data_IF_626491388001
#
_entry.id   IF_626491388001
#
_cell.length_a   1.000
_cell.length_b   1.000
_cell.length_c   1.000
_cell.angle_alpha   90.00
_cell.angle_beta   90.00
_cell.angle_gamma   90.00
#
_symmetry.space_group_name_H-M   'P 1'
#
loop_
_entity.id
_entity.type
_entity.pdbx_description
1 polymer ?
#
# COMPACT_ATOMS: atom_id res chain seq x y z
N UNK A 1 47.79 -36.36 37.68
CA UNK A 1 47.15 -36.84 36.48
C UNK A 1 47.09 -36.05 35.24
N UNK A 2 47.90 -37.14 34.25
CA UNK A 2 47.43 -37.23 32.91
C UNK A 2 45.54 -36.81 32.98
N UNK A 3 45.25 -35.99 31.49
CA UNK A 3 46.25 -36.23 29.77
C UNK A 3 46.37 -35.32 29.09
N UNK A 4 47.50 -35.30 28.17
CA UNK A 4 47.19 -34.97 26.82
C UNK A 4 46.42 -35.96 26.27
N UNK A 5 45.73 -35.31 24.76
CA UNK A 5 45.20 -35.98 23.79
C UNK A 5 45.34 -34.87 22.54
N UNK A 6 46.36 -35.38 21.52
CA UNK A 6 46.37 -34.75 20.18
C UNK A 6 45.20 -35.62 19.36
N UNK A 7 44.60 -34.42 18.62
CA UNK A 7 44.46 -34.86 17.18
C UNK A 7 44.88 -33.80 16.07
N UNK A 8 45.46 -34.25 15.37
CA UNK A 8 46.88 -33.66 14.44
C UNK A 8 45.10 -33.06 12.73
N UNK A 9 45.58 -32.53 11.60
CA UNK A 9 45.22 -31.94 10.60
C UNK A 9 43.94 -32.82 10.14
N UNK A 10 43.25 -32.11 9.36
CA UNK A 10 42.71 -32.55 7.86
C UNK A 10 43.08 -31.45 6.46
N UNK A 11 43.16 -31.44 5.74
CA UNK A 11 42.96 -30.47 4.72
C UNK A 11 41.87 -30.68 3.57
N UNK A 12 41.23 -29.55 2.96
CA UNK A 12 40.06 -29.66 2.13
C UNK A 12 39.84 -28.40 1.64
N UNK A 13 40.33 -28.23 -0.03
CA UNK A 13 39.79 -27.61 -0.94
C UNK A 13 38.68 -27.99 -1.68
N UNK A 14 37.74 -27.35 -1.79
CA UNK A 14 36.80 -27.85 -3.01
C UNK A 14 36.31 -26.75 -3.20
N UNK A 15 36.62 -26.26 -4.12
CA UNK A 15 35.52 -25.46 -5.59
C UNK A 15 34.53 -26.09 -6.26
N UNK A 16 33.48 -25.61 -5.73
CA UNK A 16 32.65 -26.44 -7.09
C UNK A 16 32.02 -25.03 -7.86
N UNK A 17 31.69 -25.32 -8.80
CA UNK A 17 31.31 -24.36 -10.23
C UNK A 17 30.22 -24.31 -9.86
N UNK A 18 29.46 -23.25 -10.83
CA UNK A 18 28.36 -22.89 -11.53
C UNK A 18 27.32 -23.81 -11.78
N UNK A 19 26.17 -24.13 -10.92
CA UNK A 19 24.80 -24.85 -11.47
C UNK A 19 23.84 -23.46 -11.93
N UNK A 20 24.13 -22.97 -12.69
CA UNK A 20 22.99 -22.24 -13.62
C UNK A 20 21.71 -23.20 -13.67
N UNK A 21 20.45 -22.99 -12.98
CA UNK A 21 19.49 -23.59 -12.72
C UNK A 21 18.40 -22.76 -13.60
N UNK A 22 18.39 -22.56 -15.02
CA UNK A 22 17.54 -21.56 -15.84
C UNK A 22 16.06 -22.55 -15.18
N UNK A 23 15.08 -22.12 -14.54
CA UNK A 23 13.63 -22.46 -14.18
C UNK A 23 12.82 -21.56 -15.01
N UNK A 24 12.15 -22.24 -16.11
CA UNK A 24 11.04 -21.64 -16.86
C UNK A 24 9.77 -21.86 -15.82
N UNK A 25 9.75 -21.20 -15.41
CA UNK A 25 8.38 -20.93 -14.48
C UNK A 25 7.04 -20.85 -15.52
N UNK A 26 6.00 -21.25 -15.84
CA UNK A 26 4.92 -21.63 -16.48
C UNK A 26 3.95 -20.61 -16.11
N UNK A 27 3.76 -19.27 -16.63
CA UNK A 27 3.23 -18.54 -15.90
C UNK A 27 1.99 -18.47 -16.46
N UNK A 28 1.21 -19.66 -15.27
CA UNK A 28 -0.44 -19.14 -14.85
C UNK A 28 -0.48 -18.06 -14.30
N UNK A 29 -1.12 -17.06 -15.33
CA UNK A 29 -1.44 -15.65 -15.03
C UNK A 29 -2.53 -15.74 -13.76
N UNK A 30 -2.01 -15.35 -13.21
CA UNK A 30 -2.86 -15.50 -11.20
C UNK A 30 -3.68 -14.44 -12.13
N UNK A 31 -5.27 -14.76 -11.15
CA UNK A 31 -6.33 -13.64 -11.30
C UNK A 31 -5.92 -12.74 -10.96
N UNK A 32 -5.81 -11.46 -11.42
CA UNK A 32 -5.61 -10.02 -10.99
C UNK A 32 -6.41 -9.63 -9.39
N UNK A 33 -5.57 -8.96 -9.11
CA UNK A 33 -6.01 -8.70 -7.23
C UNK A 33 -5.91 -7.00 -7.56
N UNK A 34 -6.80 -6.78 -6.43
CA UNK A 34 -6.19 -5.54 -5.88
C UNK A 34 -5.50 -5.94 -4.51
N UNK A 35 -4.98 -5.51 -3.69
CA UNK A 35 -4.49 -5.61 -2.39
C UNK A 35 -3.67 -4.18 -1.21
N UNK A 36 -3.41 -4.62 -0.22
CA UNK A 36 -2.78 -3.43 0.73
C UNK A 36 -3.44 -3.75 1.73
N UNK A 37 -2.69 -2.55 2.40
CA UNK A 37 -2.71 -2.67 3.89
C UNK A 37 -3.70 -1.39 4.14
N UNK A 38 -4.42 -1.05 5.05
CA UNK A 38 -5.41 0.16 5.40
C UNK A 38 -4.81 0.55 6.35
N UNK A 39 -4.12 1.71 6.95
CA UNK A 39 -3.60 1.99 8.21
C UNK A 39 -3.09 3.69 8.88
N UNK A 40 -2.88 3.70 9.79
CA UNK A 40 -3.00 5.33 10.35
C UNK A 40 -1.67 5.35 11.02
N UNK A 41 -0.55 4.81 11.42
CA UNK A 41 0.19 4.46 12.17
C UNK A 41 -0.03 3.73 13.04
N UNK A 42 -1.12 2.60 12.70
CA UNK A 42 -1.73 1.33 13.65
C UNK A 42 -2.68 0.49 12.21
N UNK A 43 -2.70 -0.01 12.11
CA UNK A 43 -3.64 -1.05 11.14
C UNK A 43 -4.83 -0.72 11.41
N UNK A 44 -5.73 -0.56 10.66
CA UNK A 44 -7.11 -0.52 10.52
C UNK A 44 -7.69 -2.17 11.24
N UNK A 45 -8.66 -2.54 11.99
CA UNK A 45 -8.85 -3.98 11.96
C UNK A 45 -10.33 -3.51 12.09
N UNK A 46 -10.64 -5.26 10.82
CA UNK A 46 -12.14 -4.91 10.70
C UNK A 46 -12.86 -3.94 9.65
N UNK A 47 -12.04 -2.84 9.42
CA UNK A 47 -12.87 -1.90 8.33
C UNK A 47 -12.99 -2.96 7.30
N UNK A 48 -14.48 -1.64 6.48
CA UNK A 48 -14.89 -2.45 5.07
C UNK A 48 -14.20 -1.54 4.03
N UNK A 49 -13.39 -2.23 3.54
CA UNK A 49 -12.92 -1.85 2.05
C UNK A 49 -13.75 -1.60 1.00
N UNK A 50 -14.15 -0.63 0.45
CA UNK A 50 -15.01 -0.76 -0.96
C UNK A 50 -13.67 -0.35 -2.25
N UNK A 51 -14.66 -1.12 -3.45
CA UNK A 51 -13.75 -0.78 -4.60
C UNK A 51 -14.70 -0.50 -5.81
N UNK A 52 -14.62 0.76 -6.07
CA UNK A 52 -14.94 1.18 -7.54
C UNK A 52 -14.26 1.50 -9.00
N UNK A 53 -14.37 0.69 -9.68
CA UNK A 53 -13.45 0.80 -10.85
C UNK A 53 -14.20 1.66 -12.31
N UNK A 54 -13.52 2.10 -12.83
CA UNK A 54 -14.14 2.44 -14.07
C UNK A 54 -15.20 1.68 -15.22
N UNK A 55 -14.83 0.47 -15.08
CA UNK A 55 -15.24 -0.59 -15.28
C UNK A 55 -16.08 -1.74 -14.41
N UNK A 56 -16.96 -3.03 -14.82
CA UNK A 56 -17.08 -3.69 -13.78
C UNK A 56 -17.83 -3.55 -12.37
N UNK A 57 -18.24 -4.58 -11.80
CA UNK A 57 -18.83 -4.49 -10.18
C UNK A 57 -18.14 -3.92 -9.21
N UNK A 58 -18.92 -3.01 -8.22
CA UNK A 58 -18.55 -2.69 -6.98
C UNK A 58 -17.69 -4.20 -6.61
N UNK A 59 -16.62 -3.94 -5.89
CA UNK A 59 -16.13 -4.92 -4.83
C UNK A 59 -16.05 -4.65 -3.45
N UNK A 60 -15.95 -5.56 -2.43
CA UNK A 60 -15.82 -5.02 -1.08
C UNK A 60 -14.65 -6.29 -0.51
N UNK A 61 -13.99 -5.92 0.99
CA UNK A 61 -13.58 -7.07 1.51
C UNK A 61 -13.53 -6.67 3.13
N UNK A 62 -12.88 -6.98 3.75
CA UNK A 62 -12.11 -6.15 4.99
C UNK A 62 -11.14 -6.80 5.06
N UNK A 63 -10.81 -5.40 6.22
CA UNK A 63 -9.42 -5.37 6.56
C UNK A 63 -9.04 -6.76 8.00
N UNK A 64 -7.95 -7.28 7.40
CA UNK A 64 -7.26 -8.37 8.88
C UNK A 64 -6.92 -7.20 9.94
N UNK A 65 -6.23 -8.80 11.15
CA UNK A 65 -5.81 -7.79 11.94
C UNK A 65 -4.15 -7.21 11.81
N UNK A 66 -3.84 -7.31 10.59
CA UNK A 66 -2.24 -6.45 10.00
C UNK A 66 -3.01 -5.46 9.31
N UNK A 67 -4.22 -4.93 8.88
CA UNK A 67 -4.97 -3.98 8.08
C UNK A 67 -4.53 -4.50 7.04
N UNK A 68 -4.01 -5.92 6.28
CA UNK A 68 -4.33 -5.87 5.34
C UNK A 68 -5.82 -6.60 4.46
N UNK A 69 -5.55 -6.40 3.13
CA UNK A 69 -6.78 -6.30 2.51
C UNK A 69 -6.53 -7.23 0.99
N UNK A 70 -7.89 -7.65 0.47
CA UNK A 70 -7.69 -7.96 -0.76
C UNK A 70 -8.90 -8.44 -1.74
N UNK A 71 -9.03 -7.88 -2.87
CA UNK A 71 -10.15 -8.37 -4.03
C UNK A 71 -9.73 -9.02 -5.11
N UNK A 72 -10.66 -9.75 -5.66
CA UNK A 72 -10.48 -10.39 -7.44
C UNK A 72 -10.77 -9.57 -8.20
N UNK A 73 -9.90 -8.97 -9.35
CA UNK A 73 -10.46 -7.94 -9.76
C UNK A 73 -10.74 -8.39 -11.41
N UNK A 74 -11.15 -9.64 -11.57
CA UNK A 74 -11.63 -10.08 -12.80
C UNK A 74 -12.87 -8.99 -13.63
N UNK A 75 -12.85 -9.11 -14.51
CA UNK A 75 -13.99 -8.11 -15.46
C UNK A 75 -13.48 -6.58 -15.03
N UNK A 76 -12.60 -6.37 -14.33
CA UNK A 76 -12.65 -4.71 -13.86
C UNK A 76 -11.83 -4.07 -15.06
N UNK A 77 -12.31 -2.59 -15.06
CA UNK A 77 -11.49 -1.47 -16.06
C UNK A 77 -11.04 -0.81 -14.71
N UNK A 78 -9.45 -0.64 -15.20
CA UNK A 78 -8.63 0.67 -14.12
C UNK A 78 -8.96 2.07 -14.87
N UNK A 79 -9.01 2.81 -14.24
CA UNK A 79 -8.37 3.45 -12.63
C UNK A 79 -9.53 2.44 -11.54
N UNK A 80 -9.64 2.43 -10.43
CA UNK A 80 -10.11 2.11 -9.42
C UNK A 80 -10.16 2.71 -7.94
N UNK A 81 -10.99 3.64 -7.49
CA UNK A 81 -11.14 4.16 -6.42
C UNK A 81 -11.42 3.39 -5.35
N UNK A 82 -10.54 3.25 -4.36
CA UNK A 82 -10.75 2.35 -2.98
C UNK A 82 -11.34 3.16 -2.14
N UNK A 83 -11.60 3.08 -0.85
CA UNK A 83 -12.27 3.54 0.41
C UNK A 83 -11.94 2.04 1.68
N UNK A 84 -11.69 2.51 3.01
CA UNK A 84 -12.25 1.63 3.82
C UNK A 84 -12.72 2.36 4.78
N UNK A 85 -13.75 2.08 5.73
CA UNK A 85 -14.77 2.93 6.47
C UNK A 85 -14.38 1.66 7.40
N UNK A 86 -15.12 2.42 8.90
CA UNK A 86 -15.35 1.33 10.20
C UNK A 86 -13.91 1.06 10.79
N UNK A 87 -14.68 -0.28 11.30
CA UNK A 87 -13.17 -0.99 12.30
C UNK A 87 -12.74 -0.56 13.05
N UNK A 88 -11.43 -0.79 13.91
CA UNK A 88 -11.24 -0.24 14.92
C UNK A 88 -9.35 0.35 14.43
N UNK A 89 -8.64 1.16 15.26
CA UNK A 89 -7.91 1.02 15.21
C UNK A 89 -7.00 1.61 17.09
N UNK A 90 -6.02 0.79 17.06
CA UNK A 90 -5.39 0.42 18.84
C UNK A 90 -6.58 -0.13 19.44
N UNK A 91 -7.79 -0.72 18.89
CA UNK A 91 -8.78 -1.40 19.83
C UNK A 91 -9.79 0.29 19.97
N UNK A 92 -9.84 0.83 19.40
CA UNK A 92 -10.77 2.21 19.65
C UNK A 92 -11.72 2.03 18.38
N UNK A 93 -12.92 2.50 17.96
CA UNK A 93 -13.55 2.67 16.59
C UNK A 93 -12.79 3.48 15.77
N UNK A 94 -12.40 3.18 14.58
CA UNK A 94 -12.48 4.18 13.83
C UNK A 94 -13.44 5.22 13.15
N UNK A 95 -13.58 6.15 13.16
CA UNK A 95 -14.67 7.21 12.49
C UNK A 95 -14.54 7.50 11.07
N UNK A 96 -13.17 7.61 10.91
CA UNK A 96 -12.70 8.13 9.64
C UNK A 96 -12.64 7.56 8.58
N UNK A 97 -13.30 7.57 7.18
CA UNK A 97 -13.10 6.84 6.29
C UNK A 97 -11.81 7.44 5.61
N UNK A 98 -10.80 6.61 4.89
CA UNK A 98 -9.60 6.84 4.38
C UNK A 98 -9.93 5.78 2.62
N UNK A 99 -8.80 6.69 1.70
CA UNK A 99 -9.49 6.28 0.59
C UNK A 99 -7.99 6.55 0.04
N UNK A 100 -8.08 5.95 -1.81
CA UNK A 100 -7.02 5.15 -2.56
C UNK A 100 -7.12 5.19 -3.14
N UNK A 101 -6.37 5.03 -4.53
CA UNK A 101 -6.61 5.46 -5.92
C UNK A 101 -5.64 4.52 -6.58
N UNK A 102 -5.83 3.62 -7.73
CA UNK A 102 -5.05 2.37 -8.22
C UNK A 102 -5.02 2.45 -9.64
N UNK A 103 -4.06 3.32 -11.00
CA UNK A 103 -4.01 2.93 -11.80
C UNK A 103 -3.47 1.70 -12.52
N UNK A 104 -2.91 0.46 -11.89
CA UNK A 104 -2.60 -0.39 -11.69
C UNK A 104 -3.26 -1.44 -10.74
N UNK A 105 -3.67 -2.68 -11.39
CA UNK A 105 -3.24 -4.27 -10.52
C UNK A 105 -2.58 -4.49 -9.84
N UNK A 106 -2.57 -4.79 -8.40
CA UNK A 106 -1.59 -5.24 -7.23
C UNK A 106 -1.62 -4.23 -5.90
N UNK A 107 -0.67 -3.68 -5.29
CA UNK A 107 -0.70 -2.88 -4.59
C UNK A 107 -1.63 -2.19 -4.43
N UNK A 108 -2.47 -1.80 -3.39
CA UNK A 108 -3.48 -0.24 -3.48
C UNK A 108 -3.55 0.02 -1.89
N UNK A 109 -2.49 0.91 -1.01
CA UNK A 109 -2.52 1.25 0.04
C UNK A 109 -3.70 1.94 0.45
N UNK A 110 -4.45 2.10 1.80
CA UNK A 110 -5.38 3.18 2.20
C UNK A 110 -5.32 4.03 3.58
N UNK A 111 -4.32 4.79 2.93
CA UNK A 111 -3.71 5.54 4.62
C UNK A 111 -4.00 7.20 4.43
N UNK A 112 -3.58 7.99 5.58
CA UNK A 112 -3.69 9.53 5.49
C UNK A 112 -2.91 10.21 4.14
N UNK A 113 -2.07 9.86 4.09
CA UNK A 113 -0.97 9.91 2.86
C UNK A 113 -1.88 9.83 1.50
N UNK A 114 -2.57 8.69 1.28
CA UNK A 114 -3.10 8.17 0.28
C UNK A 114 -4.61 9.34 0.23
N UNK A 115 -4.92 9.61 1.28
CA UNK A 115 -6.23 10.52 1.10
C UNK A 115 -5.51 11.94 0.88
N UNK A 116 -4.39 12.46 1.25
CA UNK A 116 -3.57 13.76 0.27
C UNK A 116 -3.54 13.68 -0.46
N UNK A 117 -3.12 12.68 -1.20
CA UNK A 117 -2.85 11.91 -3.05
C UNK A 117 -4.24 12.83 -3.62
N UNK A 118 -5.56 12.05 -2.96
CA UNK A 118 -6.67 11.56 -3.90
C UNK A 118 -7.15 13.21 -3.64
N UNK A 119 -7.01 13.96 -2.49
CA UNK A 119 -7.32 15.33 -1.95
C UNK A 119 -6.94 16.26 -2.79
N UNK A 120 -5.48 16.07 -3.08
CA UNK A 120 -4.90 16.90 -4.32
C UNK A 120 -5.38 16.38 -5.78
N UNK A 121 -5.61 15.09 -6.09
CA UNK A 121 -5.68 15.06 -7.53
C UNK A 121 -7.48 15.61 -7.88
N UNK A 122 -8.13 15.67 -6.83
CA UNK A 122 -9.50 16.20 -7.24
C UNK A 122 -9.91 17.51 -6.61
N UNK A 123 -9.11 17.70 -6.30
CA UNK A 123 -9.15 19.59 -5.71
C UNK A 123 -9.93 19.78 -4.76
N UNK A 124 -10.61 18.26 -3.91
CA UNK A 124 -12.08 18.32 -2.89
C UNK A 124 -11.36 17.56 -1.81
N UNK A 125 -12.10 17.37 -0.54
CA UNK A 125 -11.71 16.39 0.48
C UNK A 125 -11.98 15.13 -0.30
N UNK A 126 -11.29 14.19 0.54
CA UNK A 126 -11.79 12.80 0.29
C UNK A 126 -12.96 12.22 -0.16
N UNK A 127 -13.43 12.65 0.61
CA UNK A 127 -15.17 11.92 0.90
C UNK A 127 -16.02 12.38 -0.36
N UNK A 128 -15.99 13.86 -0.27
CA UNK A 128 -16.42 14.56 -1.60
C UNK A 128 -16.29 14.03 -2.74
N UNK A 129 -15.05 13.86 -3.29
CA UNK A 129 -14.30 13.03 -4.39
C UNK A 129 -14.92 11.84 -4.78
N UNK A 130 -14.78 10.65 -3.34
CA UNK A 130 -14.75 9.75 -3.49
C UNK A 130 -16.83 9.63 -3.66
N UNK A 131 -17.23 10.10 -3.14
CA UNK A 131 -19.04 10.25 -3.21
C UNK A 131 -19.04 11.08 -4.74
N UNK A 132 -18.39 12.06 -5.64
CA UNK A 132 -18.80 12.10 -6.83
C UNK A 132 -17.67 10.86 -7.69
N UNK A 133 -17.28 10.12 -8.12
CA UNK A 133 -16.99 9.15 -8.79
C UNK A 133 -17.79 8.48 -9.54
N UNK A 134 -17.45 8.46 -10.94
CA UNK A 134 -18.13 7.30 -12.17
C UNK A 134 -16.80 6.93 -13.02
N UNK A 135 -17.45 6.53 -14.17
CA UNK A 135 -16.74 6.04 -14.81
C UNK A 135 -16.28 6.85 -15.94
N UNK A 136 -16.52 8.25 -15.81
CA UNK A 136 -15.95 8.86 -16.83
C UNK A 136 -14.56 10.00 -16.02
N UNK A 137 -15.45 10.14 -14.50
CA UNK A 137 -14.38 10.65 -14.12
C UNK A 137 -12.53 10.00 -13.45
N UNK A 138 -13.40 8.58 -13.13
CA UNK A 138 -12.11 7.56 -13.41
C UNK A 138 -11.37 7.69 -14.21
N UNK A 139 -11.99 7.44 -15.53
CA UNK A 139 -10.88 6.85 -17.07
C UNK A 139 -10.43 8.54 -17.40
N UNK A 140 -11.02 9.83 -16.64
CA UNK A 140 -9.39 10.96 -16.42
C UNK A 140 -8.88 10.93 -15.66
N UNK A 141 -8.64 9.82 -15.20
CA UNK A 141 -7.50 10.05 -13.82
C UNK A 141 -5.89 9.01 -14.75
N UNK A 142 -5.18 9.94 -14.75
CA UNK A 142 -3.61 9.20 -15.73
C UNK A 142 -2.39 9.69 -14.41
N UNK A 143 -1.93 8.64 -14.96
CA UNK A 143 -0.29 8.44 -14.20
C UNK A 143 0.17 9.48 -14.18
N UNK A 144 0.43 10.45 -14.76
CA UNK A 144 0.68 11.86 -14.89
C UNK A 144 0.08 12.66 -13.52
N UNK A 145 -1.48 12.42 -13.64
CA UNK A 145 -2.26 13.71 -12.68
C UNK A 145 -2.03 12.81 -10.98
N UNK A 146 -1.41 11.57 -11.44
CA UNK A 146 -1.03 10.78 -9.84
C UNK A 146 0.21 11.57 -9.31
N UNK A 147 1.20 11.12 -10.56
CA UNK A 147 2.62 11.88 -10.27
C UNK A 147 2.80 13.13 -9.75
N UNK A 148 1.66 14.04 -10.60
CA UNK A 148 1.78 15.58 -9.96
C UNK A 148 1.01 15.48 -8.32
N UNK A 149 0.26 14.71 -7.92
CA UNK A 149 -0.46 14.96 -6.72
C UNK A 149 0.48 14.30 -5.67
N UNK A 150 1.13 13.22 -6.33
CA UNK A 150 2.75 12.52 -4.92
C UNK A 150 3.25 13.49 -4.73
N UNK A 151 3.83 14.21 -6.07
CA UNK A 151 5.11 15.57 -5.93
C UNK A 151 4.20 16.73 -4.91
N UNK A 152 2.97 17.17 -5.50
CA UNK A 152 2.38 18.39 -4.40
C UNK A 152 2.61 17.94 -2.84
N UNK A 153 1.96 16.72 -2.52
CA UNK A 153 1.92 16.41 -1.43
C UNK A 153 3.17 15.75 -0.26
N UNK A 154 4.41 15.16 -1.31
CA UNK A 154 5.96 15.38 -0.83
C UNK A 154 6.43 16.12 -0.84
N UNK A 155 6.38 17.60 -1.48
CA UNK A 155 6.76 18.85 -1.21
C UNK A 155 6.23 19.27 -0.21
N UNK A 156 5.01 19.58 0.41
CA UNK A 156 4.17 20.59 0.84
C UNK A 156 4.82 19.88 2.56
N UNK A 157 5.20 18.37 2.25
CA UNK A 157 5.16 17.76 3.67
C UNK A 157 6.95 17.83 3.73
N UNK A 158 7.71 18.27 3.23
CA UNK A 158 9.26 17.95 2.97
C UNK A 158 9.55 17.07 2.92
N UNK A 159 8.83 16.09 2.23
CA UNK A 159 9.51 14.45 2.47
C UNK A 159 9.61 13.64 0.55
N UNK A 160 10.41 14.62 -0.02
CA UNK A 160 10.46 14.17 -1.60
C UNK A 160 11.10 13.20 -1.22
N UNK A 161 12.72 12.80 -0.83
CA UNK A 161 13.22 11.85 -0.81
C UNK A 161 12.74 10.82 0.00
N UNK A 162 12.15 10.68 0.82
CA UNK A 162 11.62 9.54 1.30
C UNK A 162 10.28 9.02 0.77
N UNK A 163 9.20 9.33 -0.25
CA UNK A 163 8.13 9.14 -0.78
C UNK A 163 8.93 9.22 -2.38
N UNK A 164 9.76 9.31 -2.57
CA UNK A 164 10.21 8.62 -3.58
C UNK A 164 10.86 7.33 -3.59
N UNK A 165 11.46 6.73 -2.23
CA UNK A 165 11.81 5.81 -2.43
C UNK A 165 10.92 4.93 -1.75
N UNK A 166 9.14 5.43 -1.37
CA UNK A 166 8.63 4.42 -0.82
C UNK A 166 7.10 4.95 -0.90
N UNK A 167 6.59 4.39 -2.76
CA UNK A 167 5.35 5.38 -2.99
C UNK A 167 4.38 4.87 -2.12
N UNK A 168 3.52 5.90 -1.60
CA UNK A 168 2.74 5.65 -0.27
C UNK A 168 1.49 4.73 -1.08
N UNK A 169 1.03 5.19 -2.27
CA UNK A 169 0.04 4.21 -3.16
C UNK A 169 0.26 2.81 -3.08
N UNK A 170 1.54 2.56 -3.64
CA UNK A 170 1.90 0.99 -4.21
C UNK A 170 3.33 0.09 -3.63
N UNK A 171 3.35 0.51 -2.55
CA UNK A 171 4.64 -0.11 -2.17
C UNK A 171 4.07 -1.19 -1.29
N UNK A 172 4.47 -2.34 -1.09
CA UNK A 172 4.04 -2.75 0.25
C UNK A 172 4.64 -2.58 1.46
N UNK A 173 3.93 -2.57 2.52
CA UNK A 173 4.92 -2.27 3.92
C UNK A 173 3.66 -2.72 5.22
N UNK A 174 4.43 -2.98 6.01
CA UNK A 174 3.58 -3.60 7.35
C UNK A 174 3.47 -2.47 8.20
N UNK A 175 2.24 -2.36 8.75
CA UNK A 175 1.44 -1.58 9.56
C UNK A 175 2.01 -1.90 11.10
N UNK A 176 3.70 -1.45 11.25
CA UNK A 176 4.47 -1.94 12.47
C UNK A 176 4.97 -0.63 12.25
N UNK A 177 5.37 -0.39 14.00
CA UNK A 177 6.63 0.91 13.77
C UNK A 177 8.23 0.11 13.50
N UNK A 178 9.02 1.24 12.76
CA UNK A 178 10.30 0.98 12.21
C UNK A 178 9.63 0.92 10.86
N UNK A 179 8.86 0.22 10.48
CA UNK A 179 8.73 0.50 9.02
C UNK A 179 8.49 1.95 8.45
N UNK A 180 9.26 2.14 7.34
CA UNK A 180 9.36 3.60 6.80
C UNK A 180 8.13 4.12 6.58
N UNK A 181 7.19 3.97 6.06
CA UNK A 181 5.57 4.33 5.68
C UNK A 181 4.97 4.29 7.03
N UNK A 182 5.12 3.42 7.72
CA UNK A 182 4.45 3.51 9.15
C UNK A 182 4.67 4.57 10.01
N UNK A 183 5.74 4.70 10.39
CA UNK A 183 6.67 5.56 10.84
C UNK A 183 6.32 7.29 9.93
N UNK A 184 5.99 7.48 9.01
CA UNK A 184 5.70 8.61 8.25
C UNK A 184 4.01 8.50 9.00
N UNK A 185 2.99 7.61 8.71
CA UNK A 185 1.80 7.67 9.44
C UNK A 185 1.06 8.27 10.60
N UNK A 186 2.63 7.63 11.73
CA UNK A 186 2.47 7.98 12.96
C UNK A 186 3.21 9.49 13.17
N UNK A 187 4.19 9.54 12.45
CA UNK A 187 4.66 11.13 12.13
C UNK A 187 3.67 12.34 11.65
N UNK A 188 2.80 11.68 10.97
CA UNK A 188 1.52 12.41 10.43
C UNK A 188 -0.03 12.47 11.11
N UNK A 189 0.10 11.60 12.05
CA UNK A 189 -0.83 11.69 13.00
C UNK A 189 -0.23 12.80 14.02
N UNK A 190 0.72 12.44 15.01
CA UNK A 190 1.20 13.65 15.63
C UNK A 190 1.10 15.04 15.48
N UNK A 191 1.53 15.39 14.03
CA UNK A 191 1.54 16.38 13.94
C UNK A 191 0.27 16.97 13.14
N UNK A 192 -1.25 16.51 13.67
CA UNK A 192 -2.55 16.65 13.21
C UNK A 192 -2.98 17.26 12.24
N UNK A 193 -2.29 16.45 11.56
CA UNK A 193 -2.41 17.24 9.97
C UNK A 193 -3.62 17.00 9.35
N UNK A 194 -4.52 18.03 8.41
CA UNK A 194 -5.59 17.64 7.97
C UNK A 194 -5.77 17.17 6.94
N UNK A 195 -6.27 15.90 5.98
CA UNK A 195 -6.02 15.29 4.81
C UNK A 195 -7.07 16.09 4.23
N UNK A 196 -6.68 17.43 3.71
CA UNK A 196 -7.49 18.05 2.93
C UNK A 196 -6.37 18.51 1.32
N UNK A 197 -6.59 18.66 0.47
CA UNK A 197 -6.11 18.95 -0.71
C UNK A 197 -5.20 20.40 -0.01
N UNK A 198 -3.97 20.47 -0.76
CA UNK A 198 -2.77 21.29 0.36
C UNK A 198 -2.62 22.35 -0.91
#
# INVERSE_FOLDING_TARGET
MKLLKHVALVSGLSAVLLAGCGGGGDGGAGTPVLSGVAAVGAPIVGGTVSVTCAGGSAMSATTLATGAWQVTTSGQTLPCAVRVTGGTVGGAANNTPYHSIAINFGTVNITPLTDLIVANLGGATPATWFGGINASTLQAITPARISAALQMVSDALGMTATLSGANPLTTAFAATNGELLDDVLEALAAAGASHQAL
#
